data_IF_739670320868
#
_entry.id   IF_739670320868
#
_cell.length_a   1.000
_cell.length_b   1.000
_cell.length_c   1.000
_cell.angle_alpha   90.00
_cell.angle_beta   90.00
_cell.angle_gamma   90.00
#
_symmetry.space_group_name_H-M   'P 1'
#
loop_
_entity.id
_entity.type
_entity.pdbx_description
1 polymer ?
#
# COMPACT_ATOMS: atom_id res chain seq x y z
N UNK A 1 32.98 -10.53 -17.91
CA UNK A 1 31.80 -10.00 -19.20
C UNK A 1 31.12 -11.06 -19.66
N UNK A 2 29.65 -10.70 -19.10
CA UNK A 2 29.05 -11.86 -19.90
C UNK A 2 27.47 -11.01 -20.52
N UNK A 3 27.23 -11.81 -21.77
CA UNK A 3 26.14 -11.39 -22.37
C UNK A 3 24.73 -11.51 -21.96
N UNK A 4 23.66 -10.76 -21.69
CA UNK A 4 22.66 -11.03 -21.96
C UNK A 4 21.89 -11.60 -23.05
N UNK A 5 21.02 -12.24 -23.61
CA UNK A 5 20.30 -12.96 -24.27
C UNK A 5 19.17 -12.01 -24.25
N UNK A 6 19.15 -10.94 -25.57
CA UNK A 6 17.60 -10.34 -26.46
C UNK A 6 16.48 -11.32 -26.75
N UNK A 7 15.01 -10.91 -25.98
CA UNK A 7 14.42 -11.28 -25.99
C UNK A 7 13.34 -10.61 -27.94
N UNK A 8 12.82 -11.82 -28.54
CA UNK A 8 12.38 -11.37 -29.81
C UNK A 8 11.14 -10.88 -29.33
N UNK A 9 10.55 -9.64 -29.78
CA UNK A 9 9.51 -8.76 -30.40
C UNK A 9 8.69 -9.34 -30.97
N UNK A 10 6.86 -9.65 -30.54
CA UNK A 10 5.82 -10.21 -31.41
C UNK A 10 5.39 -9.66 -32.46
N UNK A 11 5.53 -10.17 -33.86
CA UNK A 11 5.49 -9.47 -35.14
C UNK A 11 3.66 -9.09 -34.91
N UNK A 12 3.86 -8.14 -35.88
CA UNK A 12 2.47 -7.41 -35.99
C UNK A 12 1.55 -8.40 -36.92
N UNK A 13 0.54 -8.61 -36.89
CA UNK A 13 -0.60 -9.42 -37.79
C UNK A 13 -1.66 -8.20 -38.62
N UNK A 14 -0.89 -8.57 -39.44
CA UNK A 14 -2.15 -7.51 -40.88
C UNK A 14 -2.88 -8.31 -40.99
N UNK A 15 -3.99 -8.30 -40.86
CA UNK A 15 -5.49 -8.85 -41.28
C UNK A 15 -5.90 -8.08 -42.85
N UNK A 16 -5.70 -8.87 -44.26
CA UNK A 16 -6.19 -8.27 -45.26
C UNK A 16 -7.27 -8.86 -45.84
N UNK A 17 -8.25 -8.34 -45.92
CA UNK A 17 -9.21 -8.73 -46.87
C UNK A 17 -10.07 -9.81 -46.45
N UNK A 18 -11.45 -10.24 -46.44
CA UNK A 18 -12.36 -10.48 -47.49
C UNK A 18 -13.69 -10.32 -47.61
N UNK A 19 -13.39 -9.86 -49.42
CA UNK A 19 -14.76 -9.41 -49.92
C UNK A 19 -16.37 -9.79 -50.10
N UNK A 20 -17.45 -9.44 -49.70
CA UNK A 20 -17.94 -10.05 -51.20
C UNK A 20 -19.88 -10.99 -49.82
N UNK A 21 -20.93 -10.00 -49.76
CA UNK A 21 -22.03 -10.69 -50.70
C UNK A 21 -23.07 -9.57 -49.94
N UNK A 22 -23.83 -9.20 -51.21
CA UNK A 22 -25.18 -8.52 -51.08
C UNK A 22 -26.49 -9.25 -50.42
N UNK A 23 -27.41 -8.23 -49.77
CA UNK A 23 -28.52 -8.72 -49.35
C UNK A 23 -29.16 -7.50 -49.28
N UNK A 24 -29.95 -7.60 -50.69
CA UNK A 24 -31.37 -6.47 -50.33
C UNK A 24 -32.56 -6.14 -49.07
N UNK A 25 -32.42 -4.96 -48.75
CA UNK A 25 -33.87 -4.46 -48.93
C UNK A 25 -34.90 -5.30 -47.76
N UNK A 26 -34.96 -4.67 -46.43
CA UNK A 26 -36.18 -4.12 -46.16
C UNK A 26 -35.89 -2.56 -45.08
N UNK A 27 -36.68 -1.37 -45.94
CA UNK A 27 -36.52 -0.41 -44.86
C UNK A 27 -38.04 -0.95 -44.07
N UNK A 28 -37.11 -1.15 -42.81
CA UNK A 28 -37.70 -0.82 -41.73
C UNK A 28 -37.76 0.03 -40.83
N UNK A 29 -38.88 1.12 -39.96
CA UNK A 29 -39.00 2.41 -39.48
C UNK A 29 -38.16 2.63 -38.42
N UNK A 30 -37.88 3.74 -38.76
CA UNK A 30 -36.91 4.49 -37.39
C UNK A 30 -37.82 4.99 -35.78
N UNK A 31 -37.80 3.76 -35.03
CA UNK A 31 -37.55 4.46 -33.80
C UNK A 31 -36.81 3.70 -32.84
N UNK A 32 -35.86 5.30 -33.21
CA UNK A 32 -34.38 5.04 -31.89
C UNK A 32 -35.44 5.75 -30.62
N UNK A 33 -35.60 4.66 -29.80
CA UNK A 33 -35.78 5.78 -28.60
C UNK A 33 -33.94 5.60 -27.73
N UNK A 34 -34.32 6.89 -27.58
CA UNK A 34 -32.74 7.26 -26.85
C UNK A 34 -33.06 6.45 -25.59
N UNK A 35 -32.26 5.63 -25.19
CA UNK A 35 -32.53 5.16 -23.78
C UNK A 35 -31.00 5.58 -23.69
N UNK A 36 -31.71 6.55 -22.82
CA UNK A 36 -30.37 7.72 -21.40
C UNK A 36 -30.08 6.46 -20.70
N UNK A 37 -28.47 6.26 -21.42
CA UNK A 37 -27.66 5.86 -20.49
C UNK A 37 -27.42 7.09 -19.43
N UNK A 38 -28.03 7.13 -18.44
CA UNK A 38 -27.85 8.02 -17.28
C UNK A 38 -26.75 7.05 -16.59
N UNK A 39 -25.18 7.45 -16.58
CA UNK A 39 -23.89 7.33 -16.29
C UNK A 39 -24.06 8.38 -15.19
N UNK A 40 -24.60 7.89 -14.18
CA UNK A 40 -24.13 8.73 -12.66
C UNK A 40 -22.52 8.50 -12.15
N UNK A 41 -22.66 9.39 -13.27
CA UNK A 41 -21.16 10.34 -12.85
C UNK A 41 -21.20 10.57 -11.39
N UNK A 42 -21.20 9.81 -10.46
CA UNK A 42 -20.63 10.34 -8.92
C UNK A 42 -19.36 11.13 -9.01
N UNK A 43 -19.29 13.05 -8.58
CA UNK A 43 -18.51 13.41 -8.66
C UNK A 43 -16.78 12.38 -7.99
N UNK A 44 -15.70 12.78 -8.76
CA UNK A 44 -14.72 11.91 -8.72
C UNK A 44 -13.79 12.55 -7.62
N UNK A 45 -14.19 14.00 -7.01
CA UNK A 45 -13.44 14.64 -6.05
C UNK A 45 -13.74 14.48 -4.68
N UNK A 46 -14.47 13.74 -4.17
CA UNK A 46 -15.00 13.36 -2.63
C UNK A 46 -14.19 12.18 -2.50
N UNK A 47 -13.87 11.17 -3.02
CA UNK A 47 -13.24 9.88 -2.77
C UNK A 47 -11.54 9.94 -2.90
N UNK A 48 -11.40 10.70 -4.09
CA UNK A 48 -9.32 10.67 -4.48
C UNK A 48 -9.36 11.78 -2.80
N UNK A 49 -9.83 12.95 -2.35
CA UNK A 49 -9.18 13.47 -0.91
C UNK A 49 -9.57 12.56 -0.12
N UNK A 50 -10.30 11.68 0.15
CA UNK A 50 -10.29 10.69 1.07
C UNK A 50 -9.14 10.39 1.10
N UNK A 51 -8.60 9.24 0.21
CA UNK A 51 -7.55 8.42 0.07
C UNK A 51 -6.65 9.08 -0.09
N UNK A 52 -5.82 10.49 -0.27
CA UNK A 52 -4.85 11.11 -0.27
C UNK A 52 -4.67 11.70 1.31
N UNK A 53 -5.62 11.55 1.87
CA UNK A 53 -5.47 12.13 3.31
C UNK A 53 -5.41 10.60 4.12
N UNK A 54 -5.84 9.67 3.79
CA UNK A 54 -5.89 8.53 4.37
C UNK A 54 -4.54 7.66 3.88
N UNK A 55 -3.51 7.74 3.06
CA UNK A 55 -2.63 7.63 2.74
C UNK A 55 -1.58 8.70 3.76
N UNK A 56 -1.57 10.28 3.87
CA UNK A 56 -0.52 10.63 4.68
C UNK A 56 -0.49 10.44 5.71
N UNK A 57 -2.02 9.48 6.32
CA UNK A 57 -1.99 9.86 8.01
C UNK A 57 -1.07 8.04 8.02
N UNK A 58 -1.17 7.39 7.23
CA UNK A 58 -0.59 5.84 7.23
C UNK A 58 0.91 6.01 6.87
N UNK A 59 1.54 6.65 6.20
CA UNK A 59 2.79 6.93 5.75
C UNK A 59 3.82 7.78 6.94
N UNK A 60 2.75 8.45 7.85
CA UNK A 60 3.45 9.71 8.97
C UNK A 60 3.50 8.02 9.64
N UNK A 61 2.83 7.58 10.00
CA UNK A 61 2.54 6.51 11.42
C UNK A 61 3.67 5.34 10.88
N UNK A 62 4.10 5.13 9.76
CA UNK A 62 4.76 4.33 9.52
C UNK A 62 6.20 4.94 9.26
N UNK A 63 6.67 5.66 8.81
CA UNK A 63 8.08 6.44 9.42
C UNK A 63 8.08 6.68 11.28
N UNK A 64 7.37 7.14 11.67
CA UNK A 64 7.05 6.80 12.83
C UNK A 64 7.45 5.88 13.56
N UNK A 65 6.91 4.82 13.19
CA UNK A 65 7.40 2.74 13.86
C UNK A 65 8.88 2.88 13.29
N UNK A 66 9.22 3.04 12.24
CA UNK A 66 10.47 2.86 11.61
C UNK A 66 11.40 3.87 12.43
N UNK A 67 11.20 4.61 12.50
CA UNK A 67 12.01 5.67 13.62
C UNK A 67 12.25 4.76 15.20
N UNK A 68 11.05 4.17 16.24
CA UNK A 68 11.14 3.33 17.00
C UNK A 68 12.10 2.25 17.27
N UNK A 69 11.47 1.74 15.85
CA UNK A 69 12.49 0.28 15.70
C UNK A 69 13.85 0.31 15.87
N UNK A 70 14.45 1.77 15.12
CA UNK A 70 16.01 2.01 15.28
C UNK A 70 16.27 2.40 16.47
N UNK A 71 15.51 2.72 17.27
CA UNK A 71 15.89 3.12 18.48
C UNK A 71 15.97 1.79 19.98
N UNK A 72 14.97 0.92 19.06
CA UNK A 72 15.56 -0.49 20.38
C UNK A 72 16.41 -0.88 19.58
N UNK A 73 17.47 -0.58 19.59
CA UNK A 73 18.62 -0.99 19.32
C UNK A 73 19.32 -2.36 18.81
N UNK A 74 18.07 -3.34 18.75
CA UNK A 74 18.81 -4.60 18.56
C UNK A 74 18.83 -5.10 16.59
N UNK A 75 19.06 -4.16 15.93
CA UNK A 75 18.86 -4.62 14.65
C UNK A 75 20.30 -4.47 14.07
N UNK A 76 20.23 -5.37 13.22
CA UNK A 76 21.54 -5.56 12.60
C UNK A 76 22.39 -4.18 11.50
N UNK A 77 23.57 -4.20 11.45
CA UNK A 77 24.03 -2.90 10.39
C UNK A 77 22.92 -2.67 9.19
N UNK A 78 23.01 -4.13 8.54
CA UNK A 78 22.07 -3.78 7.16
C UNK A 78 20.77 -3.87 7.20
N UNK A 79 20.43 -3.97 8.31
CA UNK A 79 18.83 -3.77 8.74
C UNK A 79 18.47 -2.13 9.08
N UNK A 80 19.77 -1.42 9.73
CA UNK A 80 19.23 -0.51 9.95
C UNK A 80 19.61 0.88 9.27
N UNK A 81 20.59 -0.01 8.21
CA UNK A 81 20.52 0.43 6.84
C UNK A 81 19.35 0.75 6.08
N UNK A 82 18.83 -0.39 5.56
CA UNK A 82 17.45 -0.51 4.79
C UNK A 82 16.70 0.42 5.46
N UNK A 83 15.99 0.56 6.97
CA UNK A 83 15.27 1.11 7.56
C UNK A 83 15.59 2.90 7.18
N UNK A 84 16.75 3.04 7.75
CA UNK A 84 17.39 4.53 7.53
C UNK A 84 16.96 4.93 5.91
N UNK A 85 17.33 4.32 4.85
CA UNK A 85 16.79 4.70 3.21
C UNK A 85 15.44 4.60 3.44
N UNK A 86 14.94 3.39 3.53
CA UNK A 86 13.03 3.39 4.07
C UNK A 86 12.49 4.87 4.49
N UNK A 87 12.93 5.45 5.84
CA UNK A 87 12.75 6.53 6.39
C UNK A 87 12.89 7.84 5.44
N UNK A 88 13.97 7.86 4.94
CA UNK A 88 14.56 9.12 4.22
C UNK A 88 13.78 8.96 2.92
N UNK A 89 13.19 7.62 2.30
CA UNK A 89 12.33 7.41 0.78
C UNK A 89 10.95 8.57 1.34
N UNK A 90 10.19 7.95 2.45
CA UNK A 90 9.23 8.21 2.30
C UNK A 90 9.41 9.78 2.94
N UNK A 91 10.13 10.08 3.84
CA UNK A 91 9.93 11.59 4.11
C UNK A 91 10.14 12.40 2.96
N UNK A 92 10.81 11.95 1.79
CA UNK A 92 10.94 12.07 0.15
C UNK A 92 9.39 12.50 -0.49
N UNK A 93 8.69 11.56 -0.32
CA UNK A 93 7.40 11.58 -1.10
C UNK A 93 6.22 12.61 0.07
N UNK A 94 6.52 12.79 1.06
CA UNK A 94 5.71 13.20 2.37
C UNK A 94 5.60 14.72 1.91
N UNK A 95 6.76 15.95 1.78
CA UNK A 95 6.00 16.84 1.08
C UNK A 95 5.26 17.51 0.12
N UNK A 96 4.85 16.03 -0.71
CA UNK A 96 4.12 16.33 -2.18
C UNK A 96 2.95 15.87 -1.83
N UNK A 97 2.72 14.64 -0.22
CA UNK A 97 1.59 14.37 0.30
C UNK A 97 1.04 15.32 1.18
N UNK A 98 1.77 15.95 1.81
CA UNK A 98 1.46 17.33 2.68
C UNK A 98 0.67 18.53 1.91
N UNK A 99 1.00 18.84 0.99
CA UNK A 99 0.63 19.82 0.40
C UNK A 99 -1.02 19.46 -0.50
N UNK A 100 -1.00 17.98 -1.12
CA UNK A 100 -2.39 17.17 -1.40
C UNK A 100 -3.55 17.48 -0.03
N UNK A 101 -3.00 17.65 1.10
CA UNK A 101 -4.05 17.37 2.45
C UNK A 101 -4.21 19.05 2.85
N UNK A 102 -3.86 19.95 2.39
CA UNK A 102 -4.06 21.54 2.62
C UNK A 102 -2.64 21.75 3.75
N UNK A 103 -1.81 20.95 4.06
CA UNK A 103 -0.62 21.30 5.09
C UNK A 103 0.69 21.82 4.11
N UNK A 104 0.61 22.24 3.41
CA UNK A 104 1.52 22.82 2.48
C UNK A 104 2.82 23.59 3.16
N UNK A 105 2.44 24.41 4.49
CA UNK A 105 3.34 24.99 5.06
C UNK A 105 3.97 23.84 5.96
N UNK A 106 3.88 22.86 6.25
CA UNK A 106 4.80 21.48 6.57
C UNK A 106 5.76 20.99 5.59
N UNK A 107 5.43 21.05 4.23
CA UNK A 107 6.25 20.44 3.02
C UNK A 107 8.03 20.56 2.94
N UNK A 108 8.50 21.90 3.56
CA UNK A 108 9.63 22.25 3.62
C UNK A 108 10.39 21.61 4.53
N UNK A 109 10.03 21.50 5.64
CA UNK A 109 10.46 20.21 6.92
C UNK A 109 10.47 19.25 6.76
N UNK A 110 9.25 18.63 6.17
CA UNK A 110 9.72 17.20 5.29
C UNK A 110 10.57 17.15 4.61
N UNK A 111 11.26 17.67 3.29
CA UNK A 111 12.28 17.68 2.70
C UNK A 111 13.55 18.26 3.53
N UNK A 112 13.77 18.87 4.54
CA UNK A 112 14.68 19.42 5.14
C UNK A 112 14.96 17.86 5.84
N UNK A 113 13.73 17.45 6.73
CA UNK A 113 14.39 15.99 7.41
C UNK A 113 14.59 15.02 6.42
N UNK A 114 14.20 14.87 4.89
CA UNK A 114 14.29 13.85 3.90
C UNK A 114 16.32 13.95 4.28
N UNK A 115 16.56 14.95 3.46
CA UNK A 115 18.30 15.27 4.22
C UNK A 115 18.36 14.90 5.03
N UNK A 116 18.26 15.75 6.33
CA UNK A 116 19.61 15.31 7.79
C UNK A 116 18.95 14.85 8.86
N UNK A 117 17.97 14.20 8.80
CA UNK A 117 17.13 13.91 10.06
C UNK A 117 18.10 12.77 10.90
N UNK A 118 19.21 12.32 10.37
CA UNK A 118 20.26 11.13 11.55
C UNK A 118 20.91 11.45 12.28
N UNK A 119 21.20 12.64 12.13
CA UNK A 119 21.89 13.22 13.76
C UNK A 119 20.97 13.11 15.08
N UNK A 120 21.19 12.87 16.43
CA UNK A 120 20.65 12.71 17.16
C UNK A 120 19.66 13.47 17.79
N UNK A 121 19.95 15.07 17.50
CA UNK A 121 19.19 15.99 17.55
C UNK A 121 18.14 16.03 16.99
N UNK A 122 18.49 16.41 15.56
CA UNK A 122 17.62 16.52 14.13
C UNK A 122 16.46 15.16 14.23
N UNK A 123 17.38 13.88 14.68
CA UNK A 123 15.85 12.51 15.10
C UNK A 123 15.19 12.93 16.29
N UNK A 124 15.88 13.42 17.32
CA UNK A 124 14.35 13.91 18.14
C UNK A 124 13.49 14.91 17.60
N UNK A 125 13.95 16.30 17.51
CA UNK A 125 13.11 17.07 16.27
C UNK A 125 12.32 16.31 15.36
N UNK A 126 12.77 15.50 14.69
CA UNK A 126 11.89 14.90 13.21
C UNK A 126 10.64 13.91 14.29
N UNK A 127 11.16 13.31 15.65
CA UNK A 127 10.00 12.27 16.19
C UNK A 127 9.04 13.18 16.76
N UNK A 128 9.59 14.52 17.41
CA UNK A 128 8.41 15.65 17.59
C UNK A 128 7.44 16.00 16.78
N UNK A 129 8.06 16.13 15.28
CA UNK A 129 7.45 16.74 14.49
C UNK A 129 6.49 16.03 13.89
N UNK A 130 6.67 14.45 14.04
CA UNK A 130 6.14 13.34 13.33
C UNK A 130 4.73 13.36 14.53
N UNK A 131 4.78 13.37 15.61
CA UNK A 131 3.89 13.23 16.95
C UNK A 131 2.96 14.78 16.35
N UNK A 132 3.83 15.58 16.06
CA UNK A 132 2.56 16.53 15.67
C UNK A 132 1.50 16.43 14.39
N UNK A 133 2.28 15.97 13.46
CA UNK A 133 1.84 15.84 12.55
C UNK A 133 0.58 14.43 12.44
N UNK A 134 1.10 13.66 13.32
CA UNK A 134 -0.22 12.65 13.91
C UNK A 134 -1.31 13.19 13.91
N UNK A 135 -0.89 14.07 15.16
CA UNK A 135 -2.32 15.03 15.34
C UNK A 135 -3.39 15.72 14.92
N UNK A 136 -2.56 16.66 13.68
CA UNK A 136 -2.96 17.28 12.64
C UNK A 136 -3.70 16.24 11.31
N UNK A 137 -3.08 15.18 10.91
CA UNK A 137 -3.59 14.31 10.03
C UNK A 137 -3.63 12.35 10.64
N UNK A 138 -4.48 12.62 11.41
CA UNK A 138 -4.70 11.04 12.19
C UNK A 138 -5.50 10.34 11.26
N UNK A 139 -4.79 9.17 11.18
CA UNK A 139 -5.56 7.66 10.60
C UNK A 139 -6.23 7.22 11.39
N UNK A 140 -7.84 7.75 10.62
CA UNK A 140 -8.98 6.86 11.38
C UNK A 140 -8.84 5.23 11.21
N UNK A 141 -8.62 4.67 12.19
CA UNK A 141 -8.50 3.11 12.03
C UNK A 141 -10.22 2.33 11.91
N UNK A 142 -10.93 2.73 12.12
CA UNK A 142 -12.15 2.58 13.03
C UNK A 142 -12.97 1.52 11.27
N UNK A 143 -12.33 1.89 9.93
CA UNK A 143 -12.99 1.06 8.80
C UNK A 143 -11.67 0.33 8.78
N UNK A 144 -11.19 -0.59 9.74
CA UNK A 144 -9.97 -1.60 9.54
C UNK A 144 -10.00 -2.23 10.97
N UNK A 145 -11.54 -2.64 11.61
CA UNK A 145 -11.26 -2.80 12.95
C UNK A 145 -11.37 -4.44 12.77
N UNK A 146 -10.85 -5.19 13.26
CA UNK A 146 -10.77 -6.48 13.10
C UNK A 146 -12.01 -7.31 13.31
N UNK A 147 -13.24 -6.67 14.55
CA UNK A 147 -14.02 -7.16 15.10
C UNK A 147 -15.15 -6.87 13.79
N UNK A 148 -15.12 -6.06 12.49
CA UNK A 148 -16.05 -6.12 11.54
C UNK A 148 -15.68 -7.03 10.56
N UNK A 149 -14.96 -7.70 11.12
CA UNK A 149 -14.29 -9.34 10.21
C UNK A 149 -15.69 -10.43 10.43
N UNK A 150 -16.05 -11.16 9.99
CA UNK A 150 -17.22 -12.19 10.49
C UNK A 150 -16.67 -13.15 10.02
N UNK A 151 -16.93 -14.52 10.88
CA UNK A 151 -16.34 -15.68 10.82
C UNK A 151 -16.00 -16.17 9.21
N UNK A 152 -16.95 -16.09 8.47
CA UNK A 152 -17.03 -16.33 6.88
C UNK A 152 -15.87 -15.86 6.44
N UNK A 153 -15.38 -14.88 6.70
CA UNK A 153 -14.62 -13.60 5.86
C UNK A 153 -13.28 -14.31 5.94
N UNK A 154 -12.59 -15.53 7.39
CA UNK A 154 -11.56 -15.81 7.14
C UNK A 154 -10.79 -16.97 6.25
N UNK A 155 -11.60 -17.70 5.64
CA UNK A 155 -10.95 -17.85 4.64
C UNK A 155 -10.90 -17.16 2.81
N UNK A 156 -11.42 -16.05 3.02
CA UNK A 156 -10.99 -14.96 2.02
C UNK A 156 -10.04 -14.03 2.33
N UNK A 157 -9.81 -13.83 3.69
CA UNK A 157 -8.50 -13.32 4.08
C UNK A 157 -7.06 -14.15 4.07
N UNK A 158 -7.31 -15.22 3.97
CA UNK A 158 -6.22 -16.80 4.01
C UNK A 158 -5.77 -16.78 2.51
N UNK A 159 -7.09 -16.83 1.66
CA UNK A 159 -7.12 -16.30 0.07
C UNK A 159 -6.56 -15.36 -0.39
N UNK A 160 -6.62 -13.88 0.03
CA UNK A 160 -5.80 -13.11 -0.30
C UNK A 160 -3.96 -12.65 0.45
N UNK A 161 -4.17 -13.63 1.54
CA UNK A 161 -2.34 -13.44 2.45
C UNK A 161 -1.65 -14.51 1.14
N UNK A 162 -2.56 -15.62 1.03
CA UNK A 162 -1.66 -16.39 -0.15
C UNK A 162 -1.63 -15.74 -1.10
N UNK A 163 -2.46 -14.95 -2.45
CA UNK A 163 -2.33 -14.35 -2.97
C UNK A 163 -1.49 -12.99 -3.35
N UNK A 164 -1.32 -11.96 -2.13
CA UNK A 164 -0.94 -11.02 -2.10
C UNK A 164 0.39 -10.77 -1.03
N UNK A 165 0.67 -11.63 -0.23
CA UNK A 165 1.31 -11.73 0.81
C UNK A 165 2.55 -12.60 1.03
N UNK A 166 1.99 -13.81 0.74
CA UNK A 166 2.75 -15.08 1.29
C UNK A 166 4.23 -15.50 0.85
N UNK A 167 4.04 -14.79 -0.79
CA UNK A 167 5.29 -15.30 -1.35
C UNK A 167 6.79 -14.48 -0.55
N UNK A 168 6.43 -13.36 0.01
CA UNK A 168 7.02 -12.25 0.84
C UNK A 168 7.29 -12.66 2.16
N UNK A 169 5.84 -12.54 2.68
CA UNK A 169 6.32 -12.71 3.95
C UNK A 169 5.85 -14.23 4.52
N UNK A 170 6.22 -15.44 3.72
CA UNK A 170 5.77 -16.62 4.66
C UNK A 170 3.88 -16.71 4.66
N UNK A 171 3.64 -18.20 3.96
CA UNK A 171 2.31 -18.28 4.12
C UNK A 171 2.03 -18.56 5.57
N UNK A 172 3.04 -18.84 6.70
CA UNK A 172 2.59 -19.15 8.13
C UNK A 172 3.46 -18.41 8.70
N UNK A 173 2.73 -18.53 10.10
CA UNK A 173 4.08 -17.70 10.88
C UNK A 173 5.64 -18.73 10.85
N UNK A 174 5.40 -19.70 10.39
CA UNK A 174 6.88 -20.56 10.15
C UNK A 174 7.55 -20.47 9.18
N UNK A 175 7.19 -20.41 8.01
CA UNK A 175 7.18 -20.32 6.74
C UNK A 175 7.88 -19.09 6.58
N UNK A 176 7.40 -17.77 7.24
CA UNK A 176 8.07 -16.68 7.11
C UNK A 176 10.06 -16.54 7.28
N UNK A 177 10.21 -16.15 6.13
CA UNK A 177 11.68 -16.05 5.54
C UNK A 177 12.32 -15.36 6.92
N UNK A 178 13.35 -16.08 6.92
CA UNK A 178 14.39 -16.11 8.24
C UNK A 178 14.65 -14.43 8.33
N UNK A 179 14.99 -13.79 9.55
CA UNK A 179 15.42 -12.45 9.29
C UNK A 179 16.93 -12.22 9.02
N UNK A 180 16.87 -12.81 8.45
CA UNK A 180 18.78 -12.37 7.94
C UNK A 180 19.43 -11.06 7.90
N UNK A 181 20.38 -11.55 8.78
CA UNK A 181 21.14 -10.19 9.50
C UNK A 181 21.81 -9.31 8.05
N UNK A 182 21.42 -10.44 6.77
CA UNK A 182 23.00 -9.52 5.89
C UNK A 182 21.52 -8.80 5.03
N UNK A 183 20.04 -9.24 5.09
CA UNK A 183 18.71 -8.64 4.23
C UNK A 183 18.67 -6.92 5.21
N UNK A 184 19.17 -6.29 3.93
CA UNK A 184 18.75 -5.11 4.85
C UNK A 184 17.11 -4.34 4.93
N UNK A 185 15.87 -5.11 4.25
CA UNK A 185 15.05 -5.27 4.23
C UNK A 185 13.96 -6.66 4.32
N UNK A 186 14.61 -7.16 5.25
CA UNK A 186 13.41 -8.29 5.36
C UNK A 186 12.36 -8.30 5.52
N UNK A 187 11.56 -9.31 4.51
CA UNK A 187 10.13 -9.35 4.71
C UNK A 187 9.76 -10.07 5.85
N UNK A 188 9.30 -9.60 7.19
CA UNK A 188 9.08 -10.08 8.19
C UNK A 188 7.61 -10.79 7.98
N UNK A 189 7.50 -11.99 8.98
CA UNK A 189 6.23 -12.41 9.18
C UNK A 189 5.26 -11.50 9.31
N UNK A 190 3.95 -11.16 8.83
CA UNK A 190 3.08 -10.23 9.22
C UNK A 190 2.15 -10.88 10.51
N UNK A 191 2.16 -12.04 10.71
CA UNK A 191 1.94 -12.50 12.17
C UNK A 191 2.56 -11.73 13.21
N UNK A 192 3.93 -12.19 12.54
CA UNK A 192 4.38 -11.51 13.79
C UNK A 192 4.23 -9.77 14.53
N UNK A 193 4.44 -9.20 13.15
CA UNK A 193 4.24 -7.98 13.35
C UNK A 193 3.04 -7.32 13.78
N UNK A 194 1.73 -7.81 13.49
CA UNK A 194 1.11 -7.86 14.04
C UNK A 194 1.02 -7.68 15.97
N UNK A 195 1.68 -8.37 16.47
CA UNK A 195 1.99 -8.93 17.92
C UNK A 195 3.20 -7.69 18.39
N UNK A 196 4.26 -7.39 17.67
CA UNK A 196 5.02 -6.29 17.95
C UNK A 196 4.95 -4.76 17.60
N UNK A 197 4.10 -4.97 17.13
CA UNK A 197 3.67 -3.18 16.49
C UNK A 197 2.07 -2.76 17.60
N UNK A 198 2.16 -1.38 17.34
CA UNK A 198 0.30 -1.18 17.63
C UNK A 198 -0.32 -1.88 16.92
N UNK A 199 -1.68 -1.74 17.15
CA UNK A 199 -2.72 -2.33 15.85
C UNK A 199 -2.95 -0.44 14.88
N UNK A 200 -2.46 0.51 15.29
CA UNK A 200 -2.45 1.52 14.56
C UNK A 200 -1.65 1.78 13.70
N UNK A 201 -0.18 1.55 14.05
CA UNK A 201 1.21 1.08 13.17
C UNK A 201 0.78 0.02 11.90
N UNK A 202 0.25 -1.11 12.88
CA UNK A 202 -0.16 -2.24 11.45
C UNK A 202 -0.81 -1.58 10.93
N UNK A 203 -1.96 -1.89 11.14
CA UNK A 203 -2.87 -0.74 10.35
C UNK A 203 -3.11 -0.02 9.10
N UNK A 204 -1.71 1.02 9.33
CA UNK A 204 -1.29 1.57 8.57
C UNK A 204 -0.04 1.16 7.83
N UNK A 205 0.51 -0.01 8.10
CA UNK A 205 1.46 -0.82 7.48
C UNK A 205 0.61 -1.46 6.53
N UNK A 206 -0.79 -1.69 6.32
CA UNK A 206 -1.36 -2.42 5.29
C UNK A 206 -2.10 -1.15 4.61
N UNK A 207 -2.50 -0.20 4.88
CA UNK A 207 -3.22 0.74 3.81
C UNK A 207 -2.10 1.31 3.56
N UNK A 208 -0.49 1.43 3.35
CA UNK A 208 0.34 2.47 2.32
C UNK A 208 1.59 1.17 1.84
N UNK A 209 1.27 -0.34 2.74
CA UNK A 209 2.32 -1.16 2.21
C UNK A 209 1.74 -2.10 0.91
N UNK A 210 0.79 -2.17 0.83
CA UNK A 210 0.11 -2.88 -0.53
C UNK A 210 0.37 -2.29 -1.65
N UNK A 211 1.08 -2.69 -2.49
CA UNK A 211 0.84 -2.02 -3.52
C UNK A 211 -0.05 -2.22 -5.24
N UNK A 212 -0.70 -1.61 -5.46
CA UNK A 212 -1.69 -2.27 -6.92
C UNK A 212 -0.47 -2.67 -8.00
N UNK A 213 -1.35 -3.39 -9.09
CA UNK A 213 -0.83 -3.93 -9.98
C UNK A 213 -1.07 -3.27 -11.11
N UNK A 214 -0.50 -3.44 -12.34
CA UNK A 214 -0.85 -2.64 -13.43
C UNK A 214 -2.23 -2.08 -13.45
N UNK A 215 -2.97 -2.36 -13.28
CA UNK A 215 -4.21 -1.83 -13.03
C UNK A 215 -4.95 -0.67 -12.12
N UNK A 216 -4.47 -1.17 -11.01
CA UNK A 216 -4.85 -0.36 -10.16
C UNK A 216 -3.54 0.72 -9.79
N UNK A 217 -2.13 0.71 -10.36
CA UNK A 217 -1.57 1.43 -10.26
C UNK A 217 -0.71 1.67 -8.47
N UNK A 218 -0.05 2.56 -7.96
CA UNK A 218 0.15 2.98 -6.88
C UNK A 218 -0.60 2.73 -5.49
N UNK A 219 -2.06 2.70 -5.69
CA UNK A 219 -3.34 2.62 -5.19
C UNK A 219 -3.50 0.91 -4.62
N UNK A 220 -3.99 1.05 -3.12
CA UNK A 220 -3.54 -0.52 -2.29
C UNK A 220 -4.95 -1.13 -3.16
N UNK A 221 -4.54 -2.03 -3.63
CA UNK A 221 -6.25 -3.18 -4.37
C UNK A 221 -6.87 -3.72 -3.46
N UNK A 222 -6.84 -3.36 -1.98
CA UNK A 222 -7.06 -4.22 -0.83
C UNK A 222 -8.49 -3.28 -0.34
N UNK A 223 -9.78 -3.31 -0.16
CA UNK A 223 -10.86 -2.65 0.31
C UNK A 223 -10.67 -2.90 1.87
N UNK A 224 -11.13 -1.82 2.26
CA UNK A 224 -11.51 -1.88 3.98
C UNK A 224 -11.79 -2.73 4.92
N UNK A 225 -12.77 -3.28 4.22
CA UNK A 225 -13.15 -5.06 4.98
C UNK A 225 -11.87 -6.38 4.65
N UNK A 226 -11.46 -6.17 3.51
CA UNK A 226 -10.44 -7.23 3.14
C UNK A 226 -9.10 -6.84 4.07
N UNK A 227 -9.04 -5.57 4.20
CA UNK A 227 -8.08 -5.08 5.30
C UNK A 227 -8.02 -5.33 6.67
N UNK A 228 -9.80 -5.54 7.31
CA UNK A 228 -9.65 -5.57 8.43
C UNK A 228 -10.06 -7.38 8.64
N UNK A 229 -10.87 -7.98 7.90
CA UNK A 229 -10.54 -9.64 7.72
C UNK A 229 -8.77 -9.93 7.88
N UNK A 230 -7.46 -9.63 6.91
CA UNK A 230 -6.57 -9.88 7.01
C UNK A 230 -6.04 -9.76 8.74
N UNK A 231 -6.13 -8.28 8.89
CA UNK A 231 -5.94 -7.85 10.23
C UNK A 231 -6.11 -8.93 11.38
N UNK A 232 -7.59 -9.50 11.34
CA UNK A 232 -8.25 -10.56 11.89
C UNK A 232 -7.64 -11.54 12.09
N UNK A 233 -7.63 -12.06 10.43
CA UNK A 233 -6.63 -13.48 10.02
C UNK A 233 -4.79 -13.67 11.00
N UNK A 234 -4.31 -12.23 10.91
CA UNK A 234 -3.34 -12.20 11.99
C UNK A 234 -2.92 -12.37 13.45
N UNK A 235 -4.18 -11.59 13.65
CA UNK A 235 -4.35 -11.38 14.68
C UNK A 235 -4.79 -12.72 15.72
N UNK A 236 -5.83 -13.43 14.87
CA UNK A 236 -6.04 -14.64 15.95
C UNK A 236 -5.21 -16.15 15.75
N UNK A 237 -4.31 -15.75 14.43
CA UNK A 237 -3.04 -17.08 14.39
C UNK A 237 -2.55 -17.57 15.76
N UNK A 238 -2.61 -18.23 16.63
CA UNK A 238 -2.10 -18.77 17.61
C UNK A 238 -0.59 -19.30 17.45
N UNK A 239 0.55 -19.03 18.18
CA UNK A 239 1.25 -19.70 18.33
C UNK A 239 1.36 -20.77 18.37
N UNK A 240 1.68 -21.82 17.56
CA UNK A 240 1.17 -23.37 17.87
C UNK A 240 2.47 -23.48 18.77
N UNK A 241 2.70 -24.64 19.75
CA UNK A 241 3.53 -24.64 20.67
C UNK A 241 4.53 -25.26 20.38
#
# INVERSE_FOLDING_TARGET
MASFPIFPSPARRTHRGFLGRAFSGAVFGCAILPALCAFFSAPPDAHAQGDDARLLGAHILVIRGDLRRLDEGRLPAAQKKGLRRRITGMLGSLAWQLRLNDDAPSAPQARAYAQNWRAPEAKNDLTRWLDALIARHPLDTSPYDPALARPQDRAKALALHNAYCAACHGATPQDAPPEDAAVARPARSLYTMVRNQSRREFTARMVSGVRGDRATGLANPLGNAQIAALIALYQDAKPHP
#
